data_IF_867028177372
#
_entry.id   IF_867028177372
#
_cell.length_a   1.000
_cell.length_b   1.000
_cell.length_c   1.000
_cell.angle_alpha   90.00
_cell.angle_beta   90.00
_cell.angle_gamma   90.00
#
_symmetry.space_group_name_H-M   'P 1'
#
loop_
_entity.id
_entity.type
_entity.pdbx_description
1 polymer ?
#
# COMPACT_ATOMS: atom_id res chain seq x y z
N UNK A 1 1.95 -15.10 4.18
CA UNK A 1 3.00 -14.65 4.75
C UNK A 1 3.79 -13.45 5.63
N UNK A 2 3.89 -13.70 7.03
CA UNK A 2 4.08 -12.64 7.93
C UNK A 2 5.05 -11.97 7.61
N UNK A 3 5.18 -10.55 7.08
CA UNK A 3 6.57 -9.33 6.97
C UNK A 3 6.47 -9.00 8.40
N UNK A 4 8.49 -8.57 8.55
CA UNK A 4 8.59 -7.71 9.73
C UNK A 4 8.12 -6.52 9.09
N UNK A 5 8.10 -5.50 10.05
CA UNK A 5 7.76 -4.09 9.93
C UNK A 5 8.93 -3.33 9.24
N UNK A 6 10.00 -3.67 9.51
CA UNK A 6 11.23 -2.81 8.45
C UNK A 6 10.62 -3.01 7.36
N UNK A 7 10.43 -4.91 6.50
CA UNK A 7 9.67 -5.05 5.27
C UNK A 7 8.70 -4.16 4.90
N UNK A 8 7.64 -3.83 5.52
CA UNK A 8 6.69 -3.09 4.99
C UNK A 8 7.05 -1.97 5.11
N UNK A 9 7.84 -1.33 5.74
CA UNK A 9 8.08 -0.02 5.63
C UNK A 9 9.52 0.29 4.14
N UNK A 10 10.15 -0.94 3.96
CA UNK A 10 10.88 -0.74 2.55
C UNK A 10 10.14 -1.01 1.52
N UNK A 11 9.00 -1.52 1.61
CA UNK A 11 7.82 -2.06 0.38
C UNK A 11 6.92 -0.77 0.26
N UNK A 12 6.57 -0.13 1.71
CA UNK A 12 6.05 1.10 1.29
C UNK A 12 6.72 2.51 0.45
N UNK A 13 7.97 1.72 0.65
CA UNK A 13 9.35 3.08 -0.14
C UNK A 13 8.58 2.82 -1.62
N UNK A 14 8.93 1.40 -2.12
CA UNK A 14 9.03 0.85 -3.34
C UNK A 14 7.85 1.21 -4.04
N UNK A 15 6.40 1.11 -3.11
CA UNK A 15 5.34 1.19 -3.73
C UNK A 15 5.00 3.21 -4.04
N UNK A 16 5.49 3.85 -3.31
CA UNK A 16 5.01 5.33 -2.91
C UNK A 16 6.00 5.55 -4.09
N UNK A 17 7.31 6.04 -4.11
CA UNK A 17 8.38 6.33 -5.04
C UNK A 17 9.70 6.02 -6.01
N UNK A 18 10.16 4.65 -4.64
CA UNK A 18 11.38 4.34 -5.28
C UNK A 18 11.33 3.39 -6.46
N UNK A 19 10.24 2.54 -7.17
CA UNK A 19 10.43 2.26 -8.25
C UNK A 19 9.65 2.90 -9.12
N UNK A 20 8.66 3.57 -8.97
CA UNK A 20 8.20 4.92 -9.41
C UNK A 20 7.07 5.59 -8.83
N UNK A 21 7.08 7.73 -9.21
CA UNK A 21 6.38 8.06 -7.77
C UNK A 21 4.95 7.76 -8.28
N UNK A 22 4.29 7.37 -7.55
CA UNK A 22 2.47 7.32 -7.63
C UNK A 22 1.87 8.38 -6.73
N UNK A 23 1.32 9.45 -6.97
CA UNK A 23 0.16 10.16 -6.46
C UNK A 23 -0.66 9.48 -5.28
N UNK A 24 -1.77 10.49 -4.80
CA UNK A 24 -2.75 9.71 -4.30
C UNK A 24 -3.73 8.75 -4.71
N UNK A 25 -4.21 9.23 -6.07
CA UNK A 25 -5.03 8.69 -6.70
C UNK A 25 -4.76 7.28 -7.35
N UNK A 26 -3.36 6.90 -7.76
CA UNK A 26 -2.35 6.00 -8.02
C UNK A 26 -1.74 4.91 -7.11
N UNK A 27 -1.94 5.59 -5.74
CA UNK A 27 -1.84 4.54 -4.73
C UNK A 27 -3.33 4.15 -4.02
N UNK A 28 -4.33 4.51 -4.27
CA UNK A 28 -5.99 3.75 -4.32
C UNK A 28 -6.03 3.06 -5.71
N UNK A 29 -5.48 3.31 -6.73
CA UNK A 29 -5.70 2.68 -7.78
C UNK A 29 -4.37 1.52 -7.40
N UNK A 30 -3.50 1.59 -7.22
CA UNK A 30 -2.86 -0.14 -7.31
C UNK A 30 -3.47 -0.79 -5.90
N UNK A 31 -3.94 0.10 -4.83
CA UNK A 31 -4.80 -0.70 -3.33
C UNK A 31 -6.00 -1.72 -3.78
N UNK A 32 -6.70 -0.92 -4.94
CA UNK A 32 -7.73 -1.63 -5.88
C UNK A 32 -7.88 -3.00 -5.64
N UNK A 33 -6.38 -3.40 -6.43
CA UNK A 33 -6.35 -4.52 -6.53
C UNK A 33 -6.53 -5.39 -5.33
N UNK A 34 -6.55 -5.30 -4.05
CA UNK A 34 -6.23 -6.02 -3.08
C UNK A 34 -7.90 -5.57 -2.55
N UNK A 35 -9.26 -5.79 -2.77
CA UNK A 35 -10.22 -5.71 -2.60
C UNK A 35 -10.66 -4.09 -1.48
N UNK A 36 -10.41 -3.30 -2.21
CA UNK A 36 -10.33 -1.82 -1.85
C UNK A 36 -10.86 -1.20 -2.66
N UNK A 37 -11.79 -0.04 -1.93
CA UNK A 37 -12.54 0.64 -2.71
C UNK A 37 -12.69 1.89 -2.07
N UNK A 38 -11.52 2.30 -1.76
CA UNK A 38 -11.11 3.92 -1.22
C UNK A 38 -11.27 4.74 -2.28
N UNK A 39 -11.74 6.27 -2.00
CA UNK A 39 -11.66 7.53 -2.73
C UNK A 39 -10.73 8.46 -2.25
N UNK A 40 -10.28 9.23 -3.24
CA UNK A 40 -8.99 9.83 -3.15
C UNK A 40 -9.73 11.55 -2.73
N UNK A 41 -10.20 11.97 -1.56
CA UNK A 41 -11.34 12.99 -1.68
C UNK A 41 -10.75 13.83 -0.18
N UNK A 42 -10.92 15.09 -0.29
CA UNK A 42 -10.75 16.02 1.12
C UNK A 42 -10.71 15.26 2.35
N UNK A 43 -9.21 15.66 3.17
CA UNK A 43 -9.33 14.95 4.29
C UNK A 43 -8.52 13.50 4.00
N UNK A 44 -8.19 12.81 2.72
CA UNK A 44 -7.28 11.78 2.48
C UNK A 44 -6.09 11.89 3.80
N UNK A 45 -5.92 10.39 3.92
CA UNK A 45 -4.98 10.42 4.83
C UNK A 45 -3.15 10.94 3.65
N UNK A 46 -2.25 10.72 4.38
CA UNK A 46 -0.63 11.29 3.28
C UNK A 46 -0.64 10.05 3.19
N UNK A 47 -0.15 9.53 1.82
CA UNK A 47 0.64 9.01 0.76
C UNK A 47 0.64 7.84 1.67
N UNK A 48 1.80 7.86 2.53
CA UNK A 48 2.57 7.22 3.73
C UNK A 48 2.12 6.18 4.58
N UNK A 49 0.74 7.06 5.41
CA UNK A 49 0.03 6.67 6.05
C UNK A 49 -1.07 5.70 5.53
N UNK A 50 -1.86 6.14 4.30
CA UNK A 50 -2.20 5.39 4.00
C UNK A 50 -1.89 4.08 3.45
N UNK A 51 -0.73 3.89 2.38
CA UNK A 51 -0.08 2.93 2.40
C UNK A 51 0.52 2.00 3.76
N UNK A 52 0.86 1.90 4.86
CA UNK A 52 1.35 1.69 5.96
C UNK A 52 -0.30 0.85 6.31
N UNK A 53 -1.11 1.42 6.04
CA UNK A 53 -2.73 1.17 6.71
C UNK A 53 -2.72 -0.18 5.98
N UNK A 54 -2.63 0.17 4.41
CA UNK A 54 -3.03 -0.98 3.61
C UNK A 54 -2.05 -2.00 3.66
N UNK A 55 -0.94 -2.10 3.73
CA UNK A 55 0.05 -3.50 3.38
C UNK A 55 -0.05 -4.03 5.24
N UNK A 56 -0.43 -3.32 6.34
CA UNK A 56 -0.14 -4.16 7.35
C UNK A 56 -1.92 -4.86 7.14
N UNK A 57 -2.83 -4.40 7.15
CA UNK A 57 -4.11 -5.06 6.86
C UNK A 57 -4.31 -6.28 5.61
N UNK A 58 -3.07 -6.55 4.70
CA UNK A 58 -3.08 -7.75 3.82
C UNK A 58 -1.65 -8.56 4.39
N UNK A 59 -1.10 -7.54 5.51
CA UNK A 59 0.64 -8.57 5.68
C UNK A 59 0.18 -10.29 6.28
N UNK A 60 -0.64 -10.61 7.30
CA UNK A 60 -1.29 -12.08 7.32
C UNK A 60 -1.94 -12.80 6.28
N UNK A 61 -2.09 -12.17 5.14
CA UNK A 61 -3.42 -12.80 4.42
C UNK A 61 -2.48 -13.59 3.20
N UNK A 62 -2.87 -14.26 2.37
CA UNK A 62 -2.63 -14.21 0.85
C UNK A 62 -2.13 -13.33 -0.13
N UNK A 63 -2.76 -11.98 0.21
CA UNK A 63 -2.48 -10.94 -0.67
C UNK A 63 -1.18 -10.48 -0.59
N UNK A 64 -0.83 -10.88 0.70
CA UNK A 64 0.49 -9.92 0.43
C UNK A 64 1.28 -10.64 -0.55
N UNK A 65 1.48 -11.81 -0.74
CA UNK A 65 2.33 -12.70 -1.52
C UNK A 65 2.07 -11.88 -3.10
N UNK A 66 1.00 -11.31 -3.21
CA UNK A 66 0.71 -10.92 -4.65
C UNK A 66 1.28 -9.56 -4.55
N UNK A 67 1.19 -8.56 -3.30
CA UNK A 67 1.90 -7.47 -3.56
C UNK A 67 3.09 -7.61 -3.83
N UNK A 68 4.00 -8.31 -3.12
CA UNK A 68 5.72 -8.64 -3.86
C UNK A 68 6.00 -9.30 -4.83
N UNK A 69 4.63 -9.91 -5.57
CA UNK A 69 5.14 -10.78 -6.92
C UNK A 69 5.71 -9.55 -8.29
#
# INVERSE_FOLDING_TARGET
>A
MLLSQKSLEKLRLLINEETEYRSGPEIIKFFSNFDYQDQYQQGFPSRWIYTDSRLNNINSTGKIKICIQ
#
